data_IF_131375872847
#
_entry.id   IF_131375872847
#
_cell.length_a   1.000
_cell.length_b   1.000
_cell.length_c   1.000
_cell.angle_alpha   90.00
_cell.angle_beta   90.00
_cell.angle_gamma   90.00
#
_symmetry.space_group_name_H-M   'P 1'
#
loop_
_entity.id
_entity.type
_entity.pdbx_description
1 polymer ?
#
# COMPACT_ATOMS: atom_id res chain seq x y z
N UNK A 1 -12.29 -23.95 -9.52
CA UNK A 1 -11.48 -22.68 -8.70
C UNK A 1 -12.37 -21.39 -8.31
N UNK A 2 -11.38 -21.05 -6.85
CA UNK A 2 -11.92 -20.00 -6.38
C UNK A 2 -11.24 -18.83 -7.44
N UNK A 3 -12.20 -17.40 -7.89
CA UNK A 3 -11.73 -16.01 -8.84
C UNK A 3 -10.70 -15.96 -8.15
N UNK A 4 -9.57 -15.57 -9.15
CA UNK A 4 -8.67 -14.15 -8.50
C UNK A 4 -8.83 -13.17 -7.43
N UNK A 5 -7.82 -12.82 -6.99
CA UNK A 5 -8.40 -11.41 -7.02
C UNK A 5 -7.55 -10.09 -6.70
N UNK A 6 -7.15 -9.17 -6.97
CA UNK A 6 -6.65 -8.25 -7.70
C UNK A 6 -6.37 -6.82 -6.45
N UNK A 7 -4.91 -6.48 -6.07
CA UNK A 7 -5.55 -5.10 -5.30
C UNK A 7 -4.31 -4.51 -5.73
N UNK A 8 -4.68 -3.59 -6.20
CA UNK A 8 -3.97 -2.17 -6.56
C UNK A 8 -3.44 -1.22 -5.22
N UNK A 9 -1.76 -0.93 -4.85
CA UNK A 9 -1.14 -0.83 -4.05
C UNK A 9 -0.59 0.46 -4.82
N UNK A 10 -1.46 1.93 -4.36
CA UNK A 10 -0.43 3.19 -5.02
C UNK A 10 1.07 3.31 -4.77
N UNK A 11 1.31 2.85 -3.48
CA UNK A 11 2.45 3.07 -2.56
C UNK A 11 2.87 1.74 -2.14
N UNK A 12 4.57 1.41 -1.51
CA UNK A 12 4.84 0.26 -0.90
C UNK A 12 4.35 1.28 0.60
N UNK A 13 3.49 0.02 1.39
CA UNK A 13 3.13 0.39 2.89
C UNK A 13 1.22 0.57 2.57
N UNK A 14 1.02 0.92 1.42
CA UNK A 14 -0.86 0.50 1.57
C UNK A 14 -0.95 -0.65 1.17
N UNK A 15 -0.27 -1.55 0.67
CA UNK A 15 -1.17 -2.75 0.76
C UNK A 15 -1.23 -3.16 2.07
N UNK A 16 -0.41 -3.18 3.03
CA UNK A 16 -0.43 -3.66 4.38
C UNK A 16 -1.09 -2.28 5.76
N UNK A 17 -0.86 -1.42 5.71
CA UNK A 17 -1.86 -0.59 6.22
C UNK A 17 -3.27 -0.13 5.82
N UNK A 18 -3.95 -0.05 4.81
CA UNK A 18 -4.69 -0.14 4.50
C UNK A 18 -5.51 -1.56 3.28
N UNK A 19 -4.75 -2.37 3.56
CA UNK A 19 -5.19 -3.41 2.64
C UNK A 19 -5.04 -4.73 3.25
N UNK A 20 -4.21 -4.90 4.23
CA UNK A 20 -3.87 -5.89 4.37
C UNK A 20 -4.52 -6.77 4.85
N UNK A 21 -5.44 -6.28 5.99
CA UNK A 21 -6.37 -7.37 6.77
C UNK A 21 -7.62 -8.43 5.55
N UNK A 22 -7.97 -7.50 4.73
CA UNK A 22 -8.06 -8.04 3.49
C UNK A 22 -7.71 -8.65 2.32
N UNK A 23 -6.45 -8.34 2.22
CA UNK A 23 -5.47 -9.62 1.76
C UNK A 23 -5.41 -10.60 1.92
N UNK A 24 -4.96 -10.45 3.98
CA UNK A 24 -4.94 -12.15 4.34
C UNK A 24 -6.26 -12.91 4.58
N UNK A 25 -7.22 -11.85 4.59
CA UNK A 25 -8.65 -12.64 4.62
C UNK A 25 -8.60 -13.63 3.47
N UNK A 26 -8.82 -12.79 1.96
CA UNK A 26 -8.80 -13.66 0.67
C UNK A 26 -7.27 -14.56 0.59
N UNK A 27 -6.19 -14.57 1.03
CA UNK A 27 -5.67 -15.70 0.90
C UNK A 27 -5.56 -16.81 2.23
N UNK A 28 -6.32 -16.45 3.44
CA UNK A 28 -6.69 -17.81 4.17
C UNK A 28 -7.93 -18.30 3.87
N UNK A 29 -8.84 -17.75 2.74
CA UNK A 29 -9.68 -18.40 2.12
C UNK A 29 -9.20 -19.34 0.83
N UNK A 30 -7.93 -19.17 0.46
CA UNK A 30 -7.70 -19.88 -0.31
C UNK A 30 -7.65 -19.63 -2.07
N UNK A 31 -7.83 -17.77 -2.01
CA UNK A 31 -7.55 -17.47 -2.88
C UNK A 31 -6.89 -16.92 -3.65
N UNK A 32 -6.26 -17.36 -4.97
CA UNK A 32 -5.18 -16.41 -5.68
C UNK A 32 -5.69 -15.54 -5.76
N UNK A 33 -4.62 -14.75 -4.64
CA UNK A 33 -4.48 -13.53 -4.47
C UNK A 33 -3.29 -12.56 -4.78
N UNK A 34 -3.45 -11.66 -5.81
CA UNK A 34 -2.11 -10.67 -6.26
C UNK A 34 -2.41 -9.30 -5.89
N UNK A 35 -0.89 -9.27 -5.56
CA UNK A 35 -0.88 -7.75 -5.13
C UNK A 35 -0.12 -6.72 -6.07
N UNK A 36 -0.55 -5.62 -7.08
CA UNK A 36 0.04 -4.63 -7.92
C UNK A 36 0.29 -3.33 -7.18
N UNK A 37 1.55 -3.12 -6.59
CA UNK A 37 2.30 -2.40 -6.55
C UNK A 37 2.70 -1.31 -7.75
N UNK A 38 1.86 0.14 -7.48
CA UNK A 38 1.53 0.55 -8.90
C UNK A 38 3.27 2.09 -8.47
N UNK A 39 3.33 2.65 -7.88
CA UNK A 39 4.89 2.97 -7.84
C UNK A 39 5.71 2.29 -7.05
N UNK A 40 7.53 2.69 -7.05
CA UNK A 40 8.21 2.72 -6.04
C UNK A 40 8.63 3.54 -5.24
N UNK A 41 7.57 4.25 -5.20
CA UNK A 41 7.49 5.36 -3.57
C UNK A 41 8.73 6.54 -3.22
N UNK A 42 9.48 6.82 -4.46
CA UNK A 42 10.56 7.72 -4.44
C UNK A 42 10.72 8.56 -3.69
N UNK A 43 9.01 9.61 -3.48
CA UNK A 43 9.00 10.66 -3.30
C UNK A 43 8.39 10.75 -1.39
N UNK A 44 9.17 10.96 -0.96
CA UNK A 44 9.00 10.71 0.76
C UNK A 44 9.85 11.57 1.60
N UNK A 45 9.90 12.22 2.43
CA UNK A 45 10.13 12.94 3.67
C UNK A 45 11.50 11.47 4.27
N UNK A 46 11.21 10.63 3.95
CA UNK A 46 11.83 8.98 4.60
C UNK A 46 12.98 9.51 4.47
N UNK A 47 13.37 9.67 3.26
CA UNK A 47 15.09 9.61 2.78
C UNK A 47 15.94 11.17 3.78
N UNK A 48 15.15 12.09 4.24
CA UNK A 48 15.67 13.23 4.97
C UNK A 48 16.24 12.40 6.67
N UNK A 49 15.56 11.87 7.06
CA UNK A 49 15.68 11.26 8.16
C UNK A 49 16.62 10.00 8.08
N UNK A 50 16.57 9.55 7.42
CA UNK A 50 17.47 8.06 7.30
C UNK A 50 18.89 8.85 7.01
N UNK A 51 18.86 9.58 5.95
CA UNK A 51 20.57 10.32 5.95
C UNK A 51 20.93 10.98 6.82
N UNK A 52 20.06 11.50 7.97
CA UNK A 52 20.52 12.18 9.34
C UNK A 52 20.88 13.62 8.82
N UNK A 53 19.74 13.91 7.66
CA UNK A 53 19.12 15.47 7.49
C UNK A 53 18.23 16.23 8.17
N UNK A 54 17.47 14.99 8.83
CA UNK A 54 15.92 15.63 9.58
C UNK A 54 15.84 14.65 10.51
N UNK A 55 15.29 15.21 11.79
CA UNK A 55 15.20 14.36 13.19
C UNK A 55 13.84 12.92 12.60
N UNK A 56 13.90 12.06 13.05
CA UNK A 56 13.10 10.72 13.24
C UNK A 56 12.29 11.03 14.21
N UNK A 57 11.08 11.05 13.83
CA UNK A 57 9.76 11.12 15.19
C UNK A 57 9.76 10.14 15.82
N UNK A 58 9.60 8.70 14.93
CA UNK A 58 9.46 7.60 15.99
C UNK A 58 11.04 7.08 16.43
N UNK A 59 12.19 7.56 16.29
CA UNK A 59 13.59 6.90 16.94
C UNK A 59 13.30 7.79 18.05
N UNK A 60 13.41 8.91 17.79
CA UNK A 60 13.43 10.11 18.67
C UNK A 60 15.11 10.60 18.55
N UNK A 61 15.71 10.42 17.54
CA UNK A 61 17.15 10.70 16.98
C UNK A 61 17.33 11.39 15.98
N UNK A 62 18.24 12.29 15.44
CA UNK A 62 18.85 12.24 13.74
C UNK A 62 19.48 10.65 13.70
N UNK A 63 19.52 10.57 12.66
CA UNK A 63 20.68 9.55 12.24
C UNK A 63 21.68 9.81 12.19
N UNK A 64 22.39 9.09 11.80
CA UNK A 64 24.11 9.57 11.68
C UNK A 64 24.72 8.25 10.68
N UNK A 65 24.52 7.99 9.28
CA UNK A 65 25.07 6.53 8.62
C UNK A 65 26.46 6.65 9.06
N UNK A 66 27.18 7.45 8.63
CA UNK A 66 28.56 7.36 8.86
C UNK A 66 28.99 6.08 10.22
N UNK A 67 29.02 6.65 11.44
CA UNK A 67 28.68 6.09 13.18
C UNK A 67 27.85 5.04 13.24
N UNK A 68 26.19 4.76 12.43
CA UNK A 68 26.01 3.47 12.20
C UNK A 68 26.07 2.72 11.15
N UNK A 69 27.46 2.94 10.48
CA UNK A 69 27.47 1.78 9.88
C UNK A 69 27.32 1.94 8.32
N UNK A 70 26.41 2.64 7.42
CA UNK A 70 25.50 3.04 6.21
C UNK A 70 26.27 3.85 5.46
N UNK A 71 25.90 3.99 4.39
CA UNK A 71 26.77 5.23 3.33
C UNK A 71 24.64 5.94 3.31
N UNK A 72 24.71 7.39 3.28
CA UNK A 72 23.70 8.15 3.12
C UNK A 72 23.11 7.49 1.89
N UNK A 73 21.68 7.31 1.87
CA UNK A 73 21.18 6.69 0.56
C UNK A 73 20.72 7.44 -0.24
N UNK A 74 20.40 6.98 -1.87
CA UNK A 74 20.23 7.42 -3.15
C UNK A 74 18.94 7.32 -3.00
N UNK A 75 17.77 8.32 -3.95
CA UNK A 75 16.67 7.84 -4.19
C UNK A 75 16.08 6.55 -4.84
N UNK A 76 17.58 5.93 -5.47
CA UNK A 76 17.66 4.82 -5.96
C UNK A 76 17.72 3.56 -5.05
N UNK A 77 18.88 3.98 -3.76
CA UNK A 77 18.74 3.01 -2.63
C UNK A 77 17.55 3.01 -1.79
N UNK A 78 16.52 3.83 -1.55
CA UNK A 78 15.37 4.33 -1.29
C UNK A 78 14.43 3.32 -1.78
N UNK A 79 14.10 3.71 -3.07
CA UNK A 79 13.82 2.79 -4.07
C UNK A 79 13.75 1.28 -3.96
N UNK A 80 14.75 0.89 -3.76
CA UNK A 80 15.30 -0.77 -3.36
C UNK A 80 15.02 -1.09 -2.09
N UNK A 81 14.65 -0.19 -1.18
CA UNK A 81 14.74 -0.60 0.31
C UNK A 81 12.77 -0.57 0.08
N UNK A 82 12.32 -0.01 -0.20
CA UNK A 82 10.75 0.27 -0.07
C UNK A 82 10.44 -1.06 -1.09
N UNK A 83 10.83 -1.69 -1.99
CA UNK A 83 10.24 -2.74 -2.55
C UNK A 83 10.58 -4.21 -1.87
N UNK A 84 11.63 -3.76 -1.11
CA UNK A 84 11.94 -4.81 -0.08
C UNK A 84 11.33 -5.24 1.02
N UNK A 85 10.50 -4.10 1.37
CA UNK A 85 9.87 -3.93 2.72
C UNK A 85 8.16 -3.90 1.87
N UNK A 86 8.10 -4.04 0.92
CA UNK A 86 7.00 -4.40 -0.03
C UNK A 86 6.53 -6.07 -0.19
N UNK A 87 7.97 -6.39 -0.61
CA UNK A 87 8.24 -7.97 -0.83
C UNK A 87 7.89 -8.48 0.49
N UNK A 88 8.25 -8.11 1.51
CA UNK A 88 8.36 -9.03 3.11
C UNK A 88 7.29 -8.62 3.36
N UNK A 89 6.58 -7.69 3.40
CA UNK A 89 5.11 -7.71 3.84
C UNK A 89 3.71 -8.29 3.39
N UNK A 90 4.17 -8.23 1.93
CA UNK A 90 3.35 -9.73 1.16
C UNK A 90 3.23 -11.02 1.64
N UNK A 91 4.90 -11.09 1.51
CA UNK A 91 5.25 -12.25 2.63
C UNK A 91 4.63 -12.90 3.84
N UNK A 92 4.70 -12.05 4.42
CA UNK A 92 4.02 -12.06 5.93
C UNK A 92 2.12 -12.27 6.05
N UNK A 93 2.03 -11.51 4.74
CA UNK A 93 0.08 -11.96 4.81
C UNK A 93 -0.33 -13.02 3.76
N UNK A 94 0.80 -13.57 3.27
CA UNK A 94 0.93 -14.79 2.98
C UNK A 94 0.88 -14.75 1.23
N UNK A 95 0.95 -13.29 0.82
CA UNK A 95 1.00 -13.73 -0.99
C UNK A 95 2.42 -14.20 -1.59
N UNK A 96 1.65 -15.38 -2.64
CA UNK A 96 2.42 -15.80 -3.79
C UNK A 96 3.88 -15.14 -4.04
N UNK A 97 5.27 -15.56 -4.06
CA UNK A 97 6.02 -14.32 -4.96
C UNK A 97 5.48 -14.45 -6.27
N UNK A 98 5.02 -15.45 -6.77
CA UNK A 98 4.12 -14.74 -8.18
C UNK A 98 3.62 -13.53 -8.58
N UNK A 99 3.06 -14.01 -7.26
CA UNK A 99 1.59 -12.87 -6.95
C UNK A 99 1.74 -11.58 -6.77
N UNK A 100 3.24 -11.00 -6.67
CA UNK A 100 3.85 -9.79 -6.47
C UNK A 100 4.47 -9.14 -7.21
N UNK A 101 3.33 -8.04 -8.10
CA UNK A 101 3.64 -7.79 -9.22
C UNK A 101 4.05 -6.02 -8.53
N UNK A 102 5.18 -5.39 -9.87
CA UNK A 102 5.98 -3.83 -9.15
C UNK A 102 5.61 -3.11 -10.85
N UNK A 103 5.02 -2.45 -10.60
CA UNK A 103 4.77 -1.05 -11.95
C UNK A 103 6.02 0.13 -11.54
N UNK A 104 5.58 0.74 -12.46
CA UNK A 104 6.99 2.31 -12.05
C UNK A 104 6.16 3.38 -12.45
N UNK A 105 5.32 3.63 -11.91
CA UNK A 105 4.10 4.73 -12.95
C UNK A 105 4.91 6.21 -11.97
N UNK A 106 5.40 6.54 -11.16
CA UNK A 106 6.45 7.39 -10.62
C UNK A 106 8.14 7.55 -10.84
N UNK A 107 8.19 6.99 -12.53
CA UNK A 107 9.56 7.00 -12.78
C UNK A 107 9.19 8.11 -13.50
N UNK A 108 10.12 9.31 -13.42
CA UNK A 108 10.43 10.63 -13.47
C UNK A 108 10.07 11.23 -14.99
N UNK A 109 10.27 9.97 -16.25
CA UNK A 109 10.05 9.72 -17.14
C UNK A 109 8.79 9.76 -17.68
N UNK A 110 8.16 9.39 -17.13
CA UNK A 110 6.37 8.98 -17.05
C UNK A 110 5.57 10.04 -17.17
N UNK A 111 4.67 10.27 -17.82
CA UNK A 111 3.53 11.14 -18.67
C UNK A 111 3.41 12.27 -17.07
N UNK A 112 3.20 11.51 -15.79
CA UNK A 112 2.71 11.72 -14.86
C UNK A 112 4.35 12.41 -13.82
N UNK A 113 5.10 12.00 -14.02
CA UNK A 113 6.71 12.30 -13.56
C UNK A 113 6.38 11.99 -11.90
N UNK A 114 6.60 12.38 -11.44
CA UNK A 114 6.88 11.66 -9.88
C UNK A 114 5.86 11.06 -9.20
N UNK A 115 4.25 11.24 -9.73
CA UNK A 115 3.02 10.70 -9.46
C UNK A 115 2.45 10.20 -10.74
N UNK A 116 1.04 9.26 -9.89
CA UNK A 116 0.47 8.77 -10.12
C UNK A 116 -0.87 9.49 -11.34
N UNK A 117 -0.85 9.36 -12.60
CA UNK A 117 -2.26 9.99 -13.19
C UNK A 117 -3.10 8.53 -13.20
N UNK A 118 -4.61 9.52 -13.32
CA UNK A 118 -5.99 8.43 -14.05
C UNK A 118 -5.64 7.15 -15.10
N UNK A 119 -4.95 8.20 -16.04
CA UNK A 119 -4.88 7.75 -17.19
C UNK A 119 -3.94 5.99 -17.59
N UNK A 120 -2.48 6.32 -16.53
CA UNK A 120 -1.60 5.36 -16.42
C UNK A 120 -2.19 4.57 -15.63
N UNK A 121 -2.60 4.43 -14.46
CA UNK A 121 -3.50 3.69 -13.73
C UNK A 121 -4.54 2.68 -14.25
N UNK A 122 -5.26 3.35 -15.09
CA UNK A 122 -6.62 2.66 -15.69
C UNK A 122 -5.80 1.93 -16.98
N UNK A 123 -4.76 2.20 -17.80
CA UNK A 123 -3.75 1.37 -18.45
C UNK A 123 -3.24 0.40 -17.62
N UNK A 124 -2.83 0.64 -16.48
CA UNK A 124 -2.22 -1.02 -15.71
C UNK A 124 -3.76 -1.60 -15.33
N UNK A 125 -4.48 -0.69 -14.51
CA UNK A 125 -5.12 -2.09 -14.49
C UNK A 125 -6.26 -2.79 -15.35
N UNK A 126 -6.06 -1.97 -16.73
CA UNK A 126 -7.02 -2.36 -17.99
C UNK A 126 -5.99 -4.15 -18.47
N UNK A 127 -4.72 -3.83 -17.94
CA UNK A 127 -3.78 -4.79 -18.58
C UNK A 127 -4.25 -6.08 -17.40
N UNK A 128 -4.35 -5.77 -16.41
CA UNK A 128 -4.44 -6.72 -15.31
C UNK A 128 -6.22 -7.67 -15.37
N UNK A 129 -6.91 -6.60 -16.04
CA UNK A 129 -8.58 -7.26 -16.35
C UNK A 129 -8.45 -8.31 -17.41
N UNK A 130 -7.31 -7.81 -18.60
CA UNK A 130 -7.71 -8.76 -19.46
C UNK A 130 -6.48 -9.88 -19.17
N UNK A 131 -5.80 -9.59 -18.61
CA UNK A 131 -5.02 -11.28 -17.97
C UNK A 131 -6.00 -12.41 -17.26
N UNK A 132 -6.79 -11.51 -16.24
CA UNK A 132 -7.75 -11.81 -15.33
C UNK A 132 -9.05 -11.57 -15.67
N UNK A 133 -9.64 -11.53 -16.77
CA UNK A 133 -11.20 -11.71 -16.84
C UNK A 133 -12.27 -11.44 -15.75
N UNK A 134 -12.04 -13.03 -14.89
CA UNK A 134 -12.89 -13.17 -13.77
C UNK A 134 -12.65 -12.47 -12.54
N UNK A 135 -11.14 -11.38 -12.81
CA UNK A 135 -10.79 -11.56 -10.73
C UNK A 135 -12.00 -10.45 -10.17
N UNK A 136 -11.29 -10.60 -9.11
CA UNK A 136 -12.30 -9.45 -8.41
C UNK A 136 -10.97 -8.41 -8.09
N UNK A 137 -11.37 -6.82 -8.05
CA UNK A 137 -10.63 -5.79 -8.06
C UNK A 137 -10.89 -5.45 -6.44
N UNK A 138 -9.56 -5.02 -6.34
CA UNK A 138 -9.70 -3.94 -5.35
C UNK A 138 -8.56 -2.68 -5.11
N UNK A 139 -8.67 -1.78 -4.60
CA UNK A 139 -7.71 -0.45 -4.56
C UNK A 139 -8.30 0.38 -3.55
N UNK A 140 -7.37 1.52 -3.53
CA UNK A 140 -7.91 2.66 -2.18
C UNK A 140 -9.13 3.27 -3.00
N UNK A 141 -9.43 4.14 -1.96
CA UNK A 141 -11.14 4.84 -2.62
C UNK A 141 -10.73 6.11 -3.30
N UNK A 142 -11.86 6.43 -4.46
CA UNK A 142 -11.53 7.81 -5.37
C UNK A 142 -11.88 8.56 -4.70
N UNK A 143 -12.29 9.07 -3.10
CA UNK A 143 -12.41 9.53 -2.09
C UNK A 143 -11.28 9.79 -1.31
N UNK A 144 -10.16 9.63 -1.45
CA UNK A 144 -9.41 9.31 -1.22
C UNK A 144 -8.68 10.99 -0.71
N UNK A 145 -8.02 11.37 -0.06
CA UNK A 145 -6.96 12.75 0.35
C UNK A 145 -5.79 13.10 -0.94
N UNK A 146 -5.23 11.66 -0.39
CA UNK A 146 -3.52 11.58 -1.55
C UNK A 146 -4.35 11.39 -2.96
N UNK A 147 -3.86 12.15 -4.08
CA UNK A 147 -3.69 12.57 -5.18
C UNK A 147 -3.63 11.03 -5.58
N UNK A 148 -2.81 10.43 -5.74
CA UNK A 148 -2.30 9.27 -5.96
C UNK A 148 -2.97 8.36 -5.86
N UNK A 149 -3.40 7.88 -4.34
CA UNK A 149 -5.14 7.14 -4.07
C UNK A 149 -6.05 7.45 -4.65
N UNK A 150 -6.63 8.21 -4.96
CA UNK A 150 -7.64 8.93 -5.72
C UNK A 150 -7.84 9.16 -7.08
N UNK A 151 -6.36 9.19 -7.95
CA UNK A 151 -5.99 8.56 -9.45
C UNK A 151 -6.54 7.25 -9.36
N UNK A 152 -5.86 6.37 -8.44
CA UNK A 152 -5.67 4.78 -8.85
C UNK A 152 -7.56 4.47 -8.86
N UNK A 153 -8.46 5.00 -7.80
CA UNK A 153 -9.70 4.61 -6.89
C UNK A 153 -10.10 4.89 -8.61
N UNK A 154 -10.21 6.09 -8.97
CA UNK A 154 -10.82 7.02 -9.73
C UNK A 154 -11.09 6.33 -11.37
N UNK A 155 -9.20 6.17 -12.03
CA UNK A 155 -9.28 4.67 -13.10
C UNK A 155 -10.42 3.40 -12.73
N UNK A 156 -10.16 2.85 -11.40
CA UNK A 156 -10.31 1.26 -11.17
C UNK A 156 -12.30 2.05 -11.28
N UNK A 157 -12.89 2.67 -10.79
CA UNK A 157 -14.27 3.04 -10.85
C UNK A 157 -14.92 3.49 -12.44
N UNK A 158 -13.88 3.72 -13.01
CA UNK A 158 -14.39 4.51 -14.52
C UNK A 158 -14.14 2.97 -15.00
N UNK A 159 -13.33 2.31 -15.37
CA UNK A 159 -13.36 0.73 -16.11
C UNK A 159 -14.58 0.04 -15.19
N UNK A 160 -15.20 -0.10 -13.87
CA UNK A 160 -16.33 -0.51 -13.60
C UNK A 160 -17.10 0.15 -14.28
N UNK A 161 -17.05 1.57 -14.05
CA UNK A 161 -18.65 2.00 -14.98
C UNK A 161 -18.46 1.72 -16.28
N UNK A 162 -17.51 1.69 -17.01
CA UNK A 162 -17.59 1.12 -18.43
C UNK A 162 -18.10 -0.09 -18.74
N UNK A 163 -18.17 -1.12 -18.08
CA UNK A 163 -18.34 -2.67 -17.91
C UNK A 163 -17.22 -3.31 -17.70
N UNK A 164 -16.08 -3.28 -17.97
CA UNK A 164 -14.85 -3.61 -18.15
C UNK A 164 -14.57 -5.10 -17.35
N UNK A 165 -15.45 -4.50 -16.32
CA UNK A 165 -15.53 -5.78 -14.97
C UNK A 165 -16.78 -6.30 -14.48
N UNK A 166 -16.77 -7.63 -14.27
CA UNK A 166 -18.03 -8.52 -14.73
C UNK A 166 -18.31 -8.73 -12.89
N UNK A 167 -16.86 -8.80 -12.26
CA UNK A 167 -17.60 -9.17 -10.82
C UNK A 167 -16.90 -8.44 -9.70
N UNK A 168 -16.73 -8.15 -8.56
CA UNK A 168 -16.70 -7.41 -7.65
C UNK A 168 -15.56 -6.45 -7.18
N UNK A 169 -16.04 -5.16 -7.43
CA UNK A 169 -15.19 -4.12 -7.51
C UNK A 169 -15.54 -3.68 -5.55
N UNK A 170 -14.27 -3.31 -4.71
CA UNK A 170 -14.25 -2.78 -3.88
C UNK A 170 -13.24 -1.51 -3.43
N UNK A 171 -13.35 -0.32 -2.85
CA UNK A 171 -12.77 0.12 -2.44
C UNK A 171 -12.55 0.48 -0.86
N UNK A 172 -11.68 0.76 -0.09
CA UNK A 172 -10.85 1.01 1.23
C UNK A 172 -10.28 2.67 0.95
N UNK A 173 -11.15 2.43 2.23
CA UNK A 173 -10.41 4.29 2.89
C UNK A 173 -9.13 3.89 3.31
N UNK A 174 -8.13 4.88 3.25
CA UNK A 174 -7.02 4.86 4.12
C UNK A 174 -6.98 5.62 5.18
N UNK A 175 -5.50 5.09 5.79
CA UNK A 175 -5.66 5.89 7.03
C UNK A 175 -5.65 7.00 6.95
N UNK A 176 -4.78 7.66 5.95
CA UNK A 176 -4.89 9.24 6.34
C UNK A 176 -6.01 9.31 6.04
N UNK A 177 -7.07 9.56 4.92
CA UNK A 177 -8.39 9.76 4.21
C UNK A 177 -9.57 9.42 5.82
N UNK A 178 -9.29 8.38 6.44
CA UNK A 178 -10.25 7.91 7.64
C UNK A 178 -9.76 8.75 8.83
N UNK A 179 -8.69 9.14 9.22
CA UNK A 179 -8.19 10.42 9.82
C UNK A 179 -8.97 11.62 9.88
N UNK A 180 -8.97 12.54 8.51
CA UNK A 180 -9.44 13.12 8.27
C UNK A 180 -10.60 13.30 8.38
N UNK A 181 -11.56 12.33 7.64
CA UNK A 181 -12.91 12.51 8.01
C UNK A 181 -13.33 12.51 9.22
N UNK A 182 -12.75 11.56 10.11
CA UNK A 182 -12.73 11.34 11.73
C UNK A 182 -12.66 12.83 12.35
N UNK A 183 -11.56 13.69 12.18
CA UNK A 183 -11.31 14.87 12.83
C UNK A 183 -12.29 16.24 12.12
N UNK A 184 -12.83 15.72 11.41
CA UNK A 184 -14.17 16.77 10.31
C UNK A 184 -15.38 16.40 11.15
N UNK A 185 -15.67 15.51 11.45
CA UNK A 185 -17.17 14.59 11.54
C UNK A 185 -17.67 14.13 10.27
N UNK A 186 -16.74 14.04 9.19
CA UNK A 186 -17.47 13.51 8.03
C UNK A 186 -17.99 12.45 8.18
N UNK A 187 -19.12 11.31 7.55
CA UNK A 187 -19.66 10.15 7.58
C UNK A 187 -18.32 9.32 6.61
N UNK A 188 -17.84 8.07 7.08
CA UNK A 188 -17.14 7.31 6.36
C UNK A 188 -17.48 6.66 5.33
N UNK A 189 -17.36 6.37 4.18
CA UNK A 189 -18.50 5.45 3.33
C UNK A 189 -18.56 4.08 3.73
N UNK A 190 -19.38 3.21 3.85
CA UNK A 190 -19.18 1.49 3.61
C UNK A 190 -18.97 1.01 5.11
N UNK A 191 -18.43 -0.62 5.38
CA UNK A 191 -18.87 -0.63 6.73
C UNK A 191 -16.86 -0.81 6.95
N UNK A 192 -16.72 -1.49 8.44
CA UNK A 192 -15.87 -1.61 8.84
C UNK A 192 -15.57 -3.00 8.61
N UNK A 193 -14.15 -3.61 8.22
CA UNK A 193 -13.52 -5.12 8.23
C UNK A 193 -12.80 -5.16 9.09
N UNK A 194 -12.99 -6.12 9.56
CA UNK A 194 -12.15 -6.58 10.94
C UNK A 194 -11.55 -7.74 10.56
N UNK A 195 -10.32 -8.17 11.30
CA UNK A 195 -9.52 -9.57 11.34
C UNK A 195 -10.52 -10.77 12.09
N UNK A 196 -11.12 -11.43 10.77
CA UNK A 196 -12.11 -12.61 11.53
C UNK A 196 -11.52 -13.46 12.84
N UNK A 197 -9.88 -13.35 13.23
CA UNK A 197 -9.51 -14.63 13.94
C UNK A 197 -8.08 -13.77 14.06
N UNK A 198 -7.13 -14.51 15.01
CA UNK A 198 -6.30 -13.93 15.31
C UNK A 198 -4.77 -14.68 14.52
N UNK A 199 -4.73 -15.34 13.50
CA UNK A 199 -4.09 -15.50 12.67
C UNK A 199 -4.02 -14.65 11.34
N UNK A 200 -4.91 -13.72 11.22
CA UNK A 200 -5.12 -12.30 10.34
C UNK A 200 -4.35 -11.83 11.06
N UNK A 201 -4.55 -11.34 12.49
CA UNK A 201 -3.91 -10.38 13.47
C UNK A 201 -2.61 -10.71 13.36
N UNK A 202 -1.94 -11.96 13.71
CA UNK A 202 -0.78 -12.05 13.25
C UNK A 202 0.15 -11.66 12.05
N UNK A 203 -0.28 -11.91 10.76
CA UNK A 203 0.07 -11.94 9.58
C UNK A 203 -0.14 -10.51 9.35
N UNK A 204 -1.03 -9.31 9.29
CA UNK A 204 -0.93 -8.21 9.62
C UNK A 204 -0.04 -7.30 10.62
N UNK A 205 0.09 -7.89 12.05
CA UNK A 205 1.11 -7.29 12.79
C UNK A 205 2.68 -7.75 12.12
N UNK A 206 3.24 -9.03 11.69
CA UNK A 206 4.79 -9.50 11.38
C UNK A 206 4.32 -8.69 9.87
N UNK A 207 3.58 -8.19 9.09
CA UNK A 207 3.14 -7.52 8.29
C UNK A 207 3.86 -6.12 8.53
N UNK A 208 3.55 -5.59 9.06
CA UNK A 208 3.79 -3.85 9.54
C UNK A 208 5.38 -3.95 10.26
N UNK A 209 5.87 -4.80 10.76
CA UNK A 209 7.13 -5.43 11.43
C UNK A 209 8.08 -5.08 10.61
N UNK A 210 7.65 -5.97 8.68
CA UNK A 210 8.62 -5.75 7.80
C UNK A 210 8.88 -3.96 7.57
N UNK A 211 8.12 -3.50 7.64
CA UNK A 211 8.04 -1.50 8.03
C UNK A 211 8.84 -0.80 8.52
N UNK A 212 9.21 -1.88 9.73
CA UNK A 212 9.70 -1.48 11.10
C UNK A 212 11.03 -1.59 11.39
N UNK A 213 11.52 -2.64 10.70
CA UNK A 213 12.93 -2.84 10.87
C UNK A 213 14.38 -2.18 10.35
N UNK A 214 14.95 -2.09 11.36
CA UNK A 214 16.36 -1.21 10.95
C UNK A 214 17.22 -2.30 11.21
N UNK A 215 17.94 -2.38 10.13
CA UNK A 215 19.09 -3.18 9.79
C UNK A 215 20.02 -2.89 8.53
N UNK A 216 20.65 -1.36 8.91
CA UNK A 216 21.20 -1.24 7.68
C UNK A 216 22.62 -2.08 6.77
N UNK A 217 23.05 -2.79 8.11
CA UNK A 217 24.23 -3.39 7.01
C UNK A 217 23.77 -4.88 6.28
N UNK A 218 22.12 -5.02 6.31
CA UNK A 218 21.65 -5.48 5.53
C UNK A 218 20.43 -5.18 4.36
N UNK A 219 20.49 -3.59 4.30
CA UNK A 219 19.82 -3.03 4.03
C UNK A 219 17.89 -2.56 4.10
N UNK A 220 17.78 -3.12 4.95
CA UNK A 220 16.47 -2.58 6.10
C UNK A 220 16.88 -1.21 6.48
N UNK A 221 15.94 -0.05 5.91
CA UNK A 221 15.78 0.87 6.11
C UNK A 221 14.71 1.48 7.43
N UNK A 222 13.48 0.75 7.76
CA UNK A 222 12.52 0.71 8.37
C UNK A 222 11.67 2.25 7.48
N UNK A 223 11.79 2.33 6.00
CA UNK A 223 11.49 3.51 5.29
C UNK A 223 10.22 3.59 5.54
N UNK A 224 8.55 2.30 6.09
CA UNK A 224 7.72 2.88 6.21
C UNK A 224 7.27 3.78 7.43
N UNK A 225 8.43 2.93 8.51
CA UNK A 225 8.40 4.12 9.92
C UNK A 225 8.94 5.20 9.93
N UNK A 226 9.78 5.56 9.06
CA UNK A 226 10.25 6.38 9.11
C UNK A 226 9.06 7.81 8.31
N UNK A 227 8.47 7.22 7.27
CA UNK A 227 7.13 8.20 6.55
C UNK A 227 6.02 7.82 7.42
N UNK A 228 5.60 7.34 8.14
CA UNK A 228 3.86 7.30 8.71
C UNK A 228 4.12 6.49 9.93
N UNK A 229 5.00 6.25 10.65
CA UNK A 229 5.01 5.57 11.79
C UNK A 229 3.77 5.17 12.93
N UNK A 230 2.98 6.50 12.76
CA UNK A 230 1.70 6.88 13.59
C UNK A 230 0.58 6.04 13.02
N UNK A 231 0.80 6.07 11.84
CA UNK A 231 -0.18 5.35 11.07
C UNK A 231 -0.35 3.61 11.12
N UNK A 232 0.80 2.72 11.49
CA UNK A 232 1.05 1.38 11.39
C UNK A 232 0.87 1.39 12.95
N UNK A 233 1.09 1.91 13.72
CA UNK A 233 1.10 2.33 15.09
C UNK A 233 -0.64 2.12 15.05
N UNK A 234 -1.57 2.84 14.99
CA UNK A 234 -2.94 3.38 15.16
C UNK A 234 -4.09 2.15 14.76
N UNK A 235 -3.09 1.45 13.49
CA UNK A 235 -3.66 0.08 12.92
C UNK A 235 -3.14 -1.27 13.80
N UNK A 236 -2.08 -1.08 14.38
CA UNK A 236 -1.88 -2.46 15.56
C UNK A 236 -2.20 -2.57 16.70
N UNK A 237 -3.22 -1.11 17.15
CA UNK A 237 -4.11 -0.76 18.25
C UNK A 237 -4.98 -1.28 18.12
N UNK A 238 -5.71 -0.91 16.89
CA UNK A 238 -7.44 -0.94 16.31
C UNK A 238 -7.29 -1.42 14.86
N UNK A 239 -7.12 -3.00 14.67
CA UNK A 239 -7.07 -3.29 12.90
C UNK A 239 -8.41 -3.37 12.86
N UNK A 240 -8.68 -2.61 11.67
CA UNK A 240 -9.63 -2.72 10.92
C UNK A 240 -9.62 -1.53 9.64
N UNK A 241 -10.52 -1.77 8.75
CA UNK A 241 -10.52 -1.52 7.27
C UNK A 241 -12.08 -0.51 7.18
N UNK A 242 -12.37 0.16 6.44
CA UNK A 242 -13.43 1.10 6.12
C UNK A 242 -13.49 0.15 4.51
N UNK A 243 -14.56 -0.48 4.50
CA UNK A 243 -14.76 -0.71 2.77
C UNK A 243 -16.30 -0.93 2.01
N UNK A 244 -15.73 -0.14 1.18
CA UNK A 244 -17.59 0.08 0.34
C UNK A 244 -17.63 -0.53 -1.20
N UNK A 245 -18.85 0.15 -1.64
CA UNK A 245 -19.01 -0.12 -2.91
C UNK A 245 -18.65 0.56 -3.92
N UNK A 246 -18.60 0.51 -5.47
CA UNK A 246 -18.78 1.26 -6.14
C UNK A 246 -19.71 2.48 -5.95
N UNK A 247 -19.89 3.34 -6.47
CA UNK A 247 -21.05 4.87 -6.58
C UNK A 247 -21.55 4.87 -5.34
N UNK A 248 -20.92 4.63 -4.50
CA UNK A 248 -21.87 5.40 -2.86
C UNK A 248 -21.52 6.93 -2.35
#
# INVERSE_FOLDING_TARGET
MSRPVIFYSPHPDDETLNMGITIAEHVAAGRDTHVVLMTHGRVTGALNAINGNAYSGYWKTTHNPSFEGYSPLTKADLEQARIREFHHACAQLGVAASNRHIEYLDDPSSPGGETITKAEAKTVIQNYINEFPDADHFTLSYYDIHPDHSAVGQALLELYNEGKINHYVRFIISMATRTDYESKNKPIPGGKDVPTNQDIINKLTNACRCYSAWAPSVGSYAVGYHSVANQFEKLLQNPFHYVHLPNV
#
